data_IF_166866242090
#
_entry.id   IF_166866242090
#
_cell.length_a   1.000
_cell.length_b   1.000
_cell.length_c   1.000
_cell.angle_alpha   90.00
_cell.angle_beta   90.00
_cell.angle_gamma   90.00
#
_symmetry.space_group_name_H-M   'P 1'
#
loop_
_entity.id
_entity.type
_entity.pdbx_description
1 polymer ?
#
# COMPACT_ATOMS: atom_id res chain seq x y z
N UNK A 1 0.20 -12.26 9.51
CA UNK A 1 1.16 -12.91 9.43
C UNK A 1 1.41 -14.46 10.26
N UNK A 2 0.48 -14.43 11.28
CA UNK A 2 0.69 -15.89 11.51
C UNK A 2 0.15 -17.04 10.53
N UNK A 3 -1.18 -16.92 10.38
CA UNK A 3 -1.88 -17.60 8.78
C UNK A 3 -0.69 -17.91 7.56
N UNK A 4 0.13 -16.81 7.24
CA UNK A 4 0.78 -16.63 6.20
C UNK A 4 1.96 -17.53 6.51
N UNK A 5 2.56 -17.66 8.06
CA UNK A 5 3.56 -18.16 7.84
C UNK A 5 3.45 -19.86 8.36
N UNK A 6 2.46 -20.31 8.89
CA UNK A 6 2.03 -21.60 9.01
C UNK A 6 1.38 -22.20 7.50
N UNK A 7 0.85 -21.53 6.53
CA UNK A 7 0.55 -21.65 5.67
C UNK A 7 1.56 -22.50 4.47
N UNK A 8 2.78 -21.36 4.71
CA UNK A 8 3.89 -21.74 4.07
C UNK A 8 4.97 -22.49 4.99
N UNK A 9 4.52 -22.83 5.92
CA UNK A 9 5.92 -23.53 6.68
C UNK A 9 7.05 -22.78 6.78
N UNK A 10 7.17 -21.10 6.98
CA UNK A 10 8.10 -20.87 7.65
C UNK A 10 7.56 -19.71 9.20
N UNK A 11 8.75 -19.16 9.53
CA UNK A 11 8.54 -18.04 10.42
C UNK A 11 8.15 -17.19 9.78
N UNK A 12 7.79 -16.14 10.83
CA UNK A 12 6.68 -15.11 10.60
C UNK A 12 8.03 -13.93 10.46
N UNK A 13 8.81 -14.40 11.29
CA UNK A 13 10.45 -13.23 10.89
C UNK A 13 10.75 -13.61 8.87
N UNK A 14 10.52 -14.20 8.27
CA UNK A 14 10.86 -14.86 6.63
C UNK A 14 9.36 -13.87 6.41
N UNK A 15 8.46 -14.09 6.60
CA UNK A 15 7.03 -13.05 6.14
C UNK A 15 7.77 -11.84 6.02
N UNK A 16 7.53 -11.40 7.42
CA UNK A 16 8.09 -10.20 7.19
C UNK A 16 9.21 -9.17 6.41
N UNK A 17 10.48 -10.62 6.68
CA UNK A 17 11.35 -10.22 5.04
C UNK A 17 11.09 -10.25 4.44
N UNK A 18 10.33 -10.89 3.57
CA UNK A 18 9.70 -10.59 2.80
C UNK A 18 8.95 -10.09 2.29
N UNK A 19 8.37 -9.12 3.12
CA UNK A 19 7.20 -8.07 2.66
C UNK A 19 8.10 -6.72 2.35
N UNK A 20 9.05 -6.87 3.57
CA UNK A 20 10.00 -5.68 3.60
C UNK A 20 11.12 -5.26 2.23
N UNK A 21 10.94 -6.96 1.46
CA UNK A 21 11.81 -7.04 0.29
C UNK A 21 11.36 -6.15 -0.74
N UNK A 22 9.36 -6.08 -0.77
CA UNK A 22 9.29 -5.35 -1.71
C UNK A 22 9.83 -4.21 -2.36
N UNK A 23 10.09 -4.31 -3.85
CA UNK A 23 10.98 -3.07 -4.56
C UNK A 23 9.46 -2.40 -5.05
N UNK A 24 9.74 -0.93 -4.89
CA UNK A 24 8.57 -0.32 -5.60
C UNK A 24 9.15 0.31 -6.96
N UNK A 25 8.58 -0.06 -7.82
CA UNK A 25 8.32 0.41 -9.60
C UNK A 25 7.61 1.60 -9.51
N UNK A 26 8.85 3.08 -9.57
CA UNK A 26 8.32 4.41 -9.39
C UNK A 26 7.84 4.50 -11.60
N UNK A 27 7.89 3.44 -11.92
CA UNK A 27 7.44 4.20 -13.53
C UNK A 27 6.25 3.90 -13.96
N UNK A 28 5.44 3.20 -12.71
CA UNK A 28 4.11 2.57 -12.80
C UNK A 28 3.59 2.61 -11.73
N UNK A 29 2.01 3.21 -11.94
CA UNK A 29 0.60 2.92 -10.99
C UNK A 29 -0.46 2.41 -11.78
N UNK A 30 -1.07 1.55 -11.35
CA UNK A 30 -2.25 1.05 -11.49
C UNK A 30 -3.52 2.08 -11.79
N UNK A 31 -4.17 1.94 -12.86
CA UNK A 31 -5.62 2.82 -12.79
C UNK A 31 -6.48 2.60 -11.78
N UNK A 32 -6.93 1.60 -10.94
CA UNK A 32 -7.41 0.96 -9.99
C UNK A 32 -6.77 0.65 -9.22
N UNK A 33 -6.55 1.55 -7.86
CA UNK A 33 -5.31 0.74 -6.23
C UNK A 33 -6.63 0.61 -5.27
N UNK A 34 -6.64 -0.29 -4.90
CA UNK A 34 -6.70 -0.46 -3.35
C UNK A 34 -6.32 0.15 -1.88
N UNK A 35 -6.89 0.49 -1.48
CA UNK A 35 -5.80 0.62 -0.38
C UNK A 35 -6.62 0.13 1.34
N UNK A 36 -5.39 -0.30 1.92
CA UNK A 36 -6.13 -1.21 3.08
C UNK A 36 -4.81 -0.78 4.02
N UNK A 37 -5.30 -1.55 5.25
CA UNK A 37 -4.59 -1.53 6.73
C UNK A 37 -3.95 -2.91 7.33
N UNK A 38 -2.95 -3.45 7.78
CA UNK A 38 -2.92 -4.33 8.13
C UNK A 38 -2.21 -4.10 9.70
N UNK A 39 -2.36 -5.41 10.29
CA UNK A 39 -2.03 -5.28 12.15
C UNK A 39 -0.51 -6.05 11.87
N UNK A 40 0.78 -5.07 11.96
CA UNK A 40 2.82 -6.19 12.03
C UNK A 40 2.94 -5.93 13.37
N UNK A 41 3.44 -5.16 13.61
CA UNK A 41 3.90 -5.04 15.48
C UNK A 41 2.74 -4.24 16.53
N UNK A 42 2.59 -5.49 17.66
CA UNK A 42 1.97 -4.82 18.76
C UNK A 42 1.10 -3.81 18.60
N UNK A 43 -0.12 -4.38 17.63
CA UNK A 43 -1.42 -3.33 17.71
C UNK A 43 -1.31 -2.06 16.71
N UNK A 44 0.03 -2.02 16.21
CA UNK A 44 0.46 -0.94 15.16
C UNK A 44 -0.09 -1.22 13.86
N UNK A 45 -0.73 -0.70 13.38
CA UNK A 45 -1.22 -0.61 11.96
C UNK A 45 -0.51 -0.33 11.16
N UNK A 46 -0.09 -0.46 9.74
CA UNK A 46 0.69 -0.23 8.63
C UNK A 46 -0.42 -0.26 7.15
N UNK A 47 0.29 0.15 6.05
CA UNK A 47 -0.50 0.49 5.52
C UNK A 47 0.35 -0.20 3.83
N UNK A 48 -1.21 -1.06 2.51
CA UNK A 48 -0.98 -1.65 1.95
C UNK A 48 -1.48 -1.22 1.15
N UNK A 49 -0.75 -0.65 -0.23
CA UNK A 49 -1.68 -0.45 -1.60
C UNK A 49 -1.22 -1.77 -2.25
N UNK A 50 -2.33 -2.66 -3.17
CA UNK A 50 -2.14 -3.35 -4.34
C UNK A 50 -2.91 -2.38 -5.68
N UNK A 51 -2.45 -3.01 -6.68
CA UNK A 51 -3.39 -3.52 -7.97
C UNK A 51 -4.77 -3.90 -7.53
N UNK A 52 -5.90 -2.92 -8.07
CA UNK A 52 -7.54 -3.88 -7.88
C UNK A 52 -7.80 -5.27 -8.49
N UNK A 53 -7.19 -5.23 -9.98
CA UNK A 53 -7.19 -6.43 -10.99
C UNK A 53 -6.27 -6.84 -10.92
N UNK A 54 -4.90 -6.74 -10.54
CA UNK A 54 -3.88 -8.05 -10.88
C UNK A 54 -3.76 -8.45 -9.23
N UNK A 55 -4.43 -8.28 -8.50
CA UNK A 55 -3.81 -8.01 -6.57
C UNK A 55 -2.17 -8.36 -6.44
N UNK A 56 -1.54 -7.52 -7.43
CA UNK A 56 0.14 -7.04 -7.30
C UNK A 56 -0.12 -6.19 -6.49
N UNK A 57 0.89 -6.05 -5.29
CA UNK A 57 1.53 -5.32 -4.36
C UNK A 57 2.03 -4.03 -5.35
N UNK A 58 1.31 -3.09 -5.04
CA UNK A 58 1.78 -1.06 -5.07
C UNK A 58 2.99 -0.68 -4.25
N UNK A 59 2.45 -1.02 -2.83
CA UNK A 59 2.81 -0.59 -1.84
C UNK A 59 2.94 -1.24 -0.19
N UNK A 60 3.96 -1.34 0.45
CA UNK A 60 3.54 -1.79 1.89
C UNK A 60 4.46 -0.84 2.57
N UNK A 61 3.80 -0.02 3.65
CA UNK A 61 4.51 0.55 4.57
C UNK A 61 4.31 0.43 6.09
N UNK A 62 5.54 0.53 6.40
CA UNK A 62 5.66 0.16 8.02
C UNK A 62 4.28 1.35 9.11
N UNK A 63 4.17 2.37 8.35
CA UNK A 63 3.43 3.25 8.91
C UNK A 63 1.95 3.56 8.16
N UNK A 64 0.69 4.36 8.92
CA UNK A 64 -0.06 4.59 8.42
C UNK A 64 -0.80 6.03 7.99
N UNK A 65 0.48 7.13 8.32
CA UNK A 65 -0.14 8.44 8.77
C UNK A 65 -0.21 8.77 7.07
N UNK A 66 -1.26 10.01 7.40
CA UNK A 66 -1.56 10.22 5.65
C UNK A 66 -0.05 10.95 5.42
N UNK A 67 0.91 11.87 6.23
CA UNK A 67 2.11 11.93 5.96
C UNK A 67 2.91 11.05 5.01
N UNK A 68 3.01 10.21 5.86
CA UNK A 68 3.65 8.22 5.30
C UNK A 68 3.64 8.11 3.82
N UNK A 69 1.86 8.00 3.45
CA UNK A 69 1.57 7.67 2.39
C UNK A 69 1.33 8.44 1.24
N UNK A 70 1.14 10.15 1.81
CA UNK A 70 1.21 11.24 0.95
C UNK A 70 2.90 11.09 0.27
N UNK A 71 4.13 10.90 1.17
CA UNK A 71 5.09 11.26 1.19
C UNK A 71 5.74 9.82 -0.02
N UNK A 72 5.05 9.14 0.28
CA UNK A 72 5.41 7.74 -0.71
C UNK A 72 4.81 7.61 -2.41
N UNK A 73 3.54 8.41 -2.82
CA UNK A 73 2.74 8.57 -3.63
C UNK A 73 3.81 9.90 -4.17
N UNK A 74 4.39 10.49 -3.53
CA UNK A 74 4.87 11.73 -3.88
C UNK A 74 6.40 11.97 -4.84
N UNK A 75 6.29 10.19 -4.94
CA UNK A 75 8.20 9.74 -5.77
C UNK A 75 7.66 9.74 -6.48
N UNK A 76 6.06 9.34 -7.18
CA UNK A 76 5.82 9.15 -8.42
C UNK A 76 5.73 10.39 -9.40
N UNK A 77 6.22 10.48 -10.55
CA UNK A 77 6.41 11.48 -11.11
C UNK A 77 4.83 11.81 -11.10
N UNK A 78 4.47 13.01 -11.46
CA UNK A 78 3.28 13.85 -11.81
C UNK A 78 1.84 12.86 -12.89
N UNK A 79 2.76 12.90 -14.20
CA UNK A 79 2.18 12.24 -15.01
C UNK A 79 2.18 10.29 -14.73
N UNK A 80 3.07 9.49 -14.10
CA UNK A 80 2.70 8.38 -13.60
C UNK A 80 1.41 8.49 -12.80
N UNK A 81 1.34 9.78 -11.88
CA UNK A 81 -0.05 9.37 -10.33
C UNK A 81 -1.20 10.02 -10.98
N UNK A 82 -1.49 10.95 -12.60
CA UNK A 82 -2.54 10.96 -13.37
C UNK A 82 -2.78 9.86 -13.96
N UNK A 83 -2.49 8.46 -14.15
CA UNK A 83 -2.90 7.30 -14.51
C UNK A 83 -3.82 6.89 -13.35
N UNK A 84 -3.63 7.08 -12.35
CA UNK A 84 -4.69 6.50 -11.27
C UNK A 84 -6.09 7.22 -11.13
N UNK A 85 -7.29 6.72 -11.91
CA UNK A 85 -8.26 6.89 -11.89
C UNK A 85 -9.17 6.47 -10.63
N UNK A 86 -9.11 5.52 -9.92
CA UNK A 86 -9.90 4.85 -8.82
C UNK A 86 -9.10 4.48 -7.50
N UNK A 87 -9.06 5.09 -6.68
CA UNK A 87 -8.92 4.41 -5.61
C UNK A 87 -9.70 4.06 -4.45
N UNK A 88 -9.92 2.74 -4.24
CA UNK A 88 -10.99 1.88 -3.28
C UNK A 88 -10.39 1.69 -1.96
N UNK A 89 -11.06 2.69 -1.02
CA UNK A 89 -10.55 2.25 0.40
C UNK A 89 -11.97 1.81 1.31
N UNK A 90 -11.45 1.47 2.70
CA UNK A 90 -12.35 1.74 3.54
C UNK A 90 -13.01 2.95 4.49
N UNK A 91 -14.22 3.87 3.84
CA UNK A 91 -14.73 5.53 3.95
C UNK A 91 -14.12 5.49 5.69
N UNK A 92 -14.25 5.02 6.52
CA UNK A 92 -13.60 5.39 7.78
C UNK A 92 -12.52 5.87 8.57
N UNK A 93 -11.78 5.39 7.33
CA UNK A 93 -10.07 6.25 7.22
C UNK A 93 -10.26 7.53 7.17
N UNK A 94 -8.98 8.20 7.72
CA UNK A 94 -8.84 9.47 7.27
C UNK A 94 -8.07 9.70 6.04
N UNK A 95 -8.20 9.09 4.99
CA UNK A 95 -7.09 8.93 4.15
C UNK A 95 -7.87 9.64 2.75
N UNK A 96 -9.38 9.86 2.59
CA UNK A 96 -10.38 10.96 2.19
C UNK A 96 -9.69 12.05 1.03
N UNK A 97 -8.56 13.07 2.09
CA UNK A 97 -7.85 14.15 1.82
C UNK A 97 -6.83 13.60 0.77
N UNK A 98 -6.46 12.45 1.05
CA UNK A 98 -4.76 11.79 0.45
C UNK A 98 -5.59 11.66 -1.06
N UNK A 99 -6.67 10.97 -0.74
CA UNK A 99 -6.56 9.99 -1.56
C UNK A 99 -7.24 11.24 -3.19
N UNK A 100 -7.83 11.37 -3.14
CA UNK A 100 -8.13 13.05 -3.78
C UNK A 100 -7.13 13.71 -4.58
N UNK A 101 -6.00 13.85 -3.52
CA UNK A 101 -5.10 14.46 -3.86
C UNK A 101 -4.09 13.65 -5.23
N UNK A 102 -3.75 12.40 -4.93
CA UNK A 102 -3.31 11.56 -5.93
C UNK A 102 -4.11 11.63 -7.31
N UNK A 103 -5.45 11.19 -7.26
CA UNK A 103 -6.15 10.65 -8.02
C UNK A 103 -6.90 12.41 -8.85
N UNK A 104 -6.64 13.66 -8.79
CA UNK A 104 -6.89 14.62 -9.39
C UNK A 104 -5.33 15.68 -9.72
N UNK A 105 -4.31 15.31 -10.34
CA UNK A 105 -3.58 15.55 -10.81
C UNK A 105 -3.10 15.15 -11.60
#
# INVERSE_FOLDING_TARGET
MTAIAESQSISTSTVIRKLKAFKTDLSFLPNHITWDEYSFKKGKLSFVAQDFDSRKIVAILDGRSQVTIRNYFHRYSRQVRSHVIVIAMDMVNPYYFIALLLAHT
#
